data_IF_036880249102
#
_entry.id   IF_036880249102
#
_cell.length_a   1.000
_cell.length_b   1.000
_cell.length_c   1.000
_cell.angle_alpha   90.00
_cell.angle_beta   90.00
_cell.angle_gamma   90.00
#
_symmetry.space_group_name_H-M   'P 1'
#
loop_
_entity.id
_entity.type
_entity.pdbx_description
1 polymer ?
#
# COMPACT_ATOMS: atom_id res chain seq x y z
N UNK A 1 -9.92 6.95 -34.26
CA UNK A 1 -9.66 5.33 -33.60
C UNK A 1 -9.96 5.92 -32.30
N UNK A 2 -11.25 5.20 -32.09
CA UNK A 2 -12.34 4.61 -31.66
C UNK A 2 -11.67 3.49 -30.43
N UNK A 3 -12.99 4.11 -29.62
CA UNK A 3 -12.96 2.97 -28.35
C UNK A 3 -11.97 2.10 -27.84
N UNK A 4 -11.69 2.68 -26.48
CA UNK A 4 -11.04 1.46 -25.34
C UNK A 4 -12.21 1.31 -24.08
N UNK A 5 -13.66 1.92 -24.60
CA UNK A 5 -14.76 1.59 -23.30
C UNK A 5 -14.97 0.54 -23.60
N UNK A 6 -15.02 -0.28 -22.55
CA UNK A 6 -15.55 -1.85 -22.47
C UNK A 6 -15.33 -3.10 -22.92
N UNK A 7 -14.31 -3.57 -21.25
CA UNK A 7 -14.17 -4.28 -21.53
C UNK A 7 -12.75 -5.13 -21.10
N UNK A 8 -12.60 -5.09 -19.35
CA UNK A 8 -11.13 -5.33 -19.03
C UNK A 8 -11.32 -5.38 -17.65
N UNK A 9 -10.78 -6.98 -16.86
CA UNK A 9 -11.19 -6.69 -15.51
C UNK A 9 -10.11 -6.02 -14.72
N UNK A 10 -10.94 -5.49 -13.17
CA UNK A 10 -10.65 -4.75 -12.38
C UNK A 10 -9.07 -4.74 -12.05
N UNK A 11 -8.26 -6.01 -12.37
CA UNK A 11 -7.15 -5.88 -12.35
C UNK A 11 -5.97 -5.89 -13.00
N UNK A 12 -6.24 -5.05 -14.25
CA UNK A 12 -5.32 -4.68 -15.25
C UNK A 12 -5.13 -3.26 -15.11
N UNK A 13 -5.29 -2.58 -13.91
CA UNK A 13 -4.25 -1.15 -13.65
C UNK A 13 -2.73 -1.76 -12.55
N UNK A 14 -2.73 -2.87 -12.38
CA UNK A 14 -1.19 -3.33 -11.85
C UNK A 14 0.05 -3.35 -11.92
N UNK A 15 0.29 -2.95 -13.53
CA UNK A 15 1.32 -2.92 -14.29
C UNK A 15 1.59 -1.79 -15.00
N UNK A 16 1.00 -0.84 -15.26
CA UNK A 16 1.74 0.97 -15.55
C UNK A 16 2.27 1.95 -14.81
N UNK A 17 2.78 1.80 -13.79
CA UNK A 17 4.32 2.42 -12.90
C UNK A 17 5.21 1.65 -13.34
N UNK A 18 6.49 2.23 -14.15
CA UNK A 18 7.56 1.23 -13.67
C UNK A 18 8.20 1.55 -12.35
N UNK A 19 8.00 0.52 -11.55
CA UNK A 19 9.33 0.31 -10.40
C UNK A 19 10.75 1.41 -10.65
N UNK A 20 10.59 2.20 -10.31
CA UNK A 20 12.30 2.76 -9.98
C UNK A 20 12.58 1.48 -8.88
N UNK A 21 12.79 0.46 -8.77
CA UNK A 21 13.06 -0.21 -8.02
C UNK A 21 14.34 0.40 -7.15
N UNK A 22 13.46 1.19 -6.28
CA UNK A 22 15.10 1.44 -5.04
C UNK A 22 14.41 -0.15 -4.19
N UNK A 23 15.40 -0.58 -4.00
CA UNK A 23 15.94 -2.11 -3.04
C UNK A 23 14.93 -1.80 -2.06
N UNK A 24 15.01 -0.73 -1.61
CA UNK A 24 14.14 -0.37 0.01
C UNK A 24 12.81 -0.03 -0.52
N UNK A 25 11.98 -0.69 0.84
CA UNK A 25 10.62 -1.21 0.43
C UNK A 25 9.99 -2.26 -0.19
N UNK A 26 10.64 -3.50 -0.09
CA UNK A 26 9.67 -4.83 -0.10
C UNK A 26 8.65 -4.98 0.82
N UNK A 27 7.34 -4.99 0.15
CA UNK A 27 6.28 -4.97 0.63
C UNK A 27 5.60 -6.41 0.60
N UNK A 28 4.14 -6.57 1.39
CA UNK A 28 3.39 -7.82 1.61
C UNK A 28 2.31 -7.12 1.47
N UNK A 29 1.22 -7.53 0.85
CA UNK A 29 -0.53 -7.66 1.00
C UNK A 29 -1.26 -8.37 1.33
N UNK A 30 -1.42 -8.62 2.45
CA UNK A 30 -2.25 -9.33 2.97
C UNK A 30 -4.08 -9.14 3.09
N UNK A 31 -4.62 -9.82 2.42
CA UNK A 31 -6.34 -9.67 2.72
C UNK A 31 -6.90 -10.12 3.27
N UNK A 32 -7.81 -9.56 4.69
CA UNK A 32 -8.40 -10.29 5.86
C UNK A 32 -10.20 -10.23 5.42
N UNK A 33 -10.94 -11.09 6.02
CA UNK A 33 -12.37 -10.82 6.27
C UNK A 33 -12.88 -8.89 6.10
N UNK A 34 -11.87 -8.59 7.04
CA UNK A 34 -12.42 -6.82 7.39
C UNK A 34 -11.65 -5.90 7.12
N UNK A 35 -9.97 -6.29 6.70
CA UNK A 35 -9.47 -5.16 6.28
C UNK A 35 -8.25 -5.25 5.11
N UNK A 36 -7.34 -4.96 4.17
CA UNK A 36 -6.64 -5.02 3.93
C UNK A 36 -5.31 -4.46 4.77
N UNK A 37 -4.22 -5.58 4.69
CA UNK A 37 -2.69 -5.11 5.44
C UNK A 37 -1.85 -5.24 4.92
N UNK A 38 -1.16 -3.73 4.33
CA UNK A 38 0.22 -3.19 4.01
C UNK A 38 1.07 -3.50 4.85
N UNK A 39 2.38 -4.31 4.84
CA UNK A 39 3.12 -4.35 5.75
C UNK A 39 4.58 -3.98 4.61
N UNK A 40 5.50 -2.95 4.57
CA UNK A 40 6.47 -2.08 4.01
C UNK A 40 7.95 -2.50 4.77
N UNK A 41 8.88 -3.02 4.12
CA UNK A 41 10.26 -2.71 4.79
C UNK A 41 10.67 -1.60 4.91
N UNK A 42 10.87 -0.81 6.13
CA UNK A 42 11.57 0.63 6.27
C UNK A 42 12.19 0.31 7.49
N UNK A 43 13.70 -0.08 7.37
CA UNK A 43 14.38 -0.39 8.36
C UNK A 43 15.14 1.27 8.62
N UNK A 44 15.20 1.44 9.65
CA UNK A 44 16.11 2.65 9.94
C UNK A 44 14.90 4.36 9.96
N UNK A 45 13.66 4.05 9.09
CA UNK A 45 13.15 5.23 9.38
C UNK A 45 12.14 5.53 10.48
N UNK A 46 11.72 6.36 10.99
CA UNK A 46 10.87 6.70 12.54
C UNK A 46 9.78 6.96 11.18
N UNK A 47 8.92 7.51 12.12
CA UNK A 47 7.33 7.61 11.70
C UNK A 47 7.17 9.48 11.15
N UNK A 48 8.25 10.11 11.42
CA UNK A 48 8.40 11.51 10.62
C UNK A 48 9.27 11.15 9.40
N UNK A 49 9.45 9.95 9.19
CA UNK A 49 10.66 10.43 7.64
C UNK A 49 9.61 8.92 6.68
N UNK A 50 8.18 8.92 7.93
CA UNK A 50 7.26 8.15 6.49
C UNK A 50 5.97 9.23 6.24
N UNK A 51 5.46 9.13 4.76
CA UNK A 51 4.40 9.56 4.83
C UNK A 51 3.68 8.40 3.91
N UNK A 52 2.19 8.76 4.38
CA UNK A 52 1.22 8.11 4.28
C UNK A 52 0.05 8.80 3.95
N UNK A 53 -0.81 8.70 2.69
CA UNK A 53 -1.31 9.62 1.86
C UNK A 53 -2.45 8.65 1.11
N UNK A 54 -3.77 8.92 0.82
CA UNK A 54 -4.18 8.66 0.13
C UNK A 54 -5.07 9.83 -1.32
N UNK A 55 -4.59 9.67 -1.96
CA UNK A 55 -4.55 10.06 -3.40
C UNK A 55 -5.60 10.48 -3.73
N UNK A 56 -6.36 11.13 -5.13
CA UNK A 56 -7.61 11.28 -5.62
C UNK A 56 -7.34 9.42 -7.32
N UNK A 57 -8.46 9.03 -6.97
CA UNK A 57 -8.78 7.34 -7.44
C UNK A 57 -8.51 6.72 -6.61
N UNK A 58 -8.68 6.86 -5.07
CA UNK A 58 -8.33 5.81 -3.84
C UNK A 58 -6.72 5.22 -4.55
N UNK A 59 -6.00 5.85 -4.11
CA UNK A 59 -4.97 5.34 -4.62
C UNK A 59 -4.17 5.54 -2.82
N UNK A 60 -3.32 4.94 -2.65
CA UNK A 60 -2.70 4.64 -1.42
C UNK A 60 -1.10 5.35 -1.74
N UNK A 61 -0.90 6.09 -1.42
CA UNK A 61 0.75 6.59 -1.45
C UNK A 61 1.67 6.45 -0.86
N UNK A 62 2.69 5.98 -0.67
CA UNK A 62 3.35 6.11 0.81
C UNK A 62 4.75 6.15 0.35
N UNK A 63 5.50 7.53 1.00
CA UNK A 63 6.62 8.05 0.60
C UNK A 63 7.32 7.79 1.62
N UNK A 64 9.22 7.70 1.38
CA UNK A 64 9.71 7.78 2.68
C UNK A 64 11.00 8.15 2.47
N UNK A 65 11.76 9.18 3.26
CA UNK A 65 13.18 9.56 2.85
C UNK A 65 13.60 9.59 4.62
N UNK A 66 14.85 8.66 4.27
CA UNK A 66 15.83 8.99 5.68
C UNK A 66 15.91 10.92 5.31
N UNK A 67 15.66 11.66 6.41
CA UNK A 67 16.64 12.89 6.95
C UNK A 67 18.00 12.84 6.49
N UNK A 68 18.46 13.59 5.54
CA UNK A 68 20.22 13.70 5.39
C UNK A 68 20.64 14.16 6.72
N UNK A 69 20.61 13.32 7.52
CA UNK A 69 21.89 13.94 8.64
C UNK A 69 23.28 14.20 7.67
N UNK A 70 23.13 15.78 7.52
CA UNK A 70 24.27 15.89 6.74
C UNK A 70 24.89 16.01 7.81
N UNK A 71 26.18 15.35 7.74
CA UNK A 71 27.06 15.03 8.44
C UNK A 71 27.55 15.33 9.94
N UNK A 72 26.12 15.56 10.34
CA UNK A 72 26.04 16.18 11.76
C UNK A 72 26.53 15.09 12.98
N UNK A 73 27.83 15.12 13.54
CA UNK A 73 28.48 14.33 14.54
C UNK A 73 29.51 13.08 13.80
N UNK A 74 30.55 13.46 14.20
CA UNK A 74 32.00 12.90 13.81
C UNK A 74 32.42 12.33 12.46
N UNK A 75 31.56 12.22 11.08
CA UNK A 75 31.89 11.81 9.99
C UNK A 75 33.07 12.08 9.34
N UNK A 76 33.05 13.69 9.68
CA UNK A 76 34.18 14.65 8.96
C UNK A 76 35.74 13.94 8.93
N UNK A 77 35.57 13.27 9.93
CA UNK A 77 37.18 12.66 10.36
C UNK A 77 37.42 11.14 9.82
N UNK A 78 35.78 10.10 9.70
CA UNK A 78 35.57 9.42 9.44
C UNK A 78 36.55 8.54 8.37
N UNK A 79 37.06 7.83 8.09
CA UNK A 79 37.49 7.00 7.01
C UNK A 79 36.23 5.76 6.51
N UNK A 80 35.97 5.83 5.41
CA UNK A 80 34.60 4.84 4.79
C UNK A 80 35.67 3.42 4.44
N UNK A 81 35.07 2.59 4.60
CA UNK A 81 35.92 1.52 4.15
C UNK A 81 34.48 0.73 2.66
N UNK A 82 33.77 0.62 2.93
CA UNK A 82 32.43 0.48 2.69
C UNK A 82 31.28 0.98 2.39
N UNK A 83 29.85 1.39 1.75
CA UNK A 83 28.58 2.02 2.40
C UNK A 83 27.87 1.25 0.97
N UNK A 84 27.42 -0.26 1.36
CA UNK A 84 26.42 -0.54 0.96
C UNK A 84 24.90 -0.18 1.22
N UNK A 85 24.54 -0.24 2.10
CA UNK A 85 23.60 0.78 2.70
C UNK A 85 22.96 1.50 1.87
N UNK A 86 23.09 2.92 1.50
CA UNK A 86 22.68 3.42 0.55
C UNK A 86 21.85 4.86 1.83
N UNK A 87 21.24 5.79 0.82
CA UNK A 87 20.08 6.36 1.57
C UNK A 87 18.48 6.25 1.57
N UNK A 88 17.74 5.47 2.28
CA UNK A 88 16.82 5.08 2.17
C UNK A 88 15.91 5.80 1.58
N UNK A 89 15.45 5.89 0.18
CA UNK A 89 14.07 6.52 -0.38
C UNK A 89 13.26 5.59 -1.05
N UNK A 90 12.29 5.62 -0.70
CA UNK A 90 11.18 4.77 -1.34
C UNK A 90 9.83 5.21 -1.99
N UNK A 91 8.99 5.28 -2.78
CA UNK A 91 7.94 5.02 -2.99
C UNK A 91 7.01 4.36 -3.59
N UNK A 92 5.61 3.92 -3.20
CA UNK A 92 5.25 3.18 -3.57
C UNK A 92 3.72 3.26 -3.80
N UNK A 93 3.06 3.11 -4.63
CA UNK A 93 1.22 3.49 -4.79
C UNK A 93 0.90 2.37 -4.88
N UNK A 94 -0.47 1.95 -4.62
CA UNK A 94 -1.32 0.94 -4.02
C UNK A 94 -3.02 1.37 -4.86
N UNK A 95 -3.45 1.37 -5.68
CA UNK A 95 -4.75 1.33 -5.78
C UNK A 95 -5.70 0.77 -4.87
N UNK A 96 -6.33 0.98 -3.71
CA UNK A 96 -7.07 0.47 -2.73
C UNK A 96 -8.51 0.07 -3.59
N UNK A 97 -9.31 -1.30 -3.17
CA UNK A 97 -10.42 -1.57 -3.49
C UNK A 97 -11.77 -0.27 -3.05
N UNK A 98 -12.35 -0.49 -4.11
CA UNK A 98 -13.83 0.65 -3.48
C UNK A 98 -14.28 0.54 -2.44
N UNK A 99 -14.32 -0.35 -1.95
CA UNK A 99 -15.47 -0.70 -0.75
C UNK A 99 -13.98 -0.40 0.77
N UNK A 100 -13.62 0.30 1.11
CA UNK A 100 -12.59 0.48 2.07
C UNK A 100 -13.35 2.13 2.82
N UNK A 101 -13.03 2.00 3.99
CA UNK A 101 -13.30 3.64 5.11
C UNK A 101 -11.83 4.13 5.13
N UNK A 102 -11.62 4.66 3.96
CA UNK A 102 -10.20 5.92 4.60
C UNK A 102 -10.29 6.91 5.26
N UNK A 103 -11.23 7.40 5.91
CA UNK A 103 -10.76 8.08 6.95
C UNK A 103 -10.23 6.61 8.07
N UNK A 104 -10.91 5.89 8.27
CA UNK A 104 -10.30 4.62 9.41
C UNK A 104 -8.93 4.19 9.13
N UNK A 105 -8.24 4.47 7.77
CA UNK A 105 -6.93 3.96 7.56
C UNK A 105 -6.25 4.58 8.95
N UNK A 106 -5.18 3.69 9.17
CA UNK A 106 -4.29 3.64 10.22
C UNK A 106 -2.82 3.31 10.04
N UNK A 107 -1.80 3.65 9.98
CA UNK A 107 -0.39 3.13 9.70
C UNK A 107 0.21 3.29 11.44
N UNK A 108 1.03 2.70 11.62
CA UNK A 108 2.43 2.43 12.64
C UNK A 108 3.97 1.68 11.86
N UNK A 109 4.77 2.79 12.22
CA UNK A 109 5.92 2.00 12.03
C UNK A 109 6.71 1.38 13.35
N UNK A 110 7.14 0.22 13.43
CA UNK A 110 7.53 -0.62 14.66
C UNK A 110 8.72 -1.09 14.15
N UNK A 111 9.76 -1.45 14.90
CA UNK A 111 11.05 -2.60 14.50
C UNK A 111 11.83 -2.48 13.30
N UNK A 112 11.43 -1.35 12.10
CA UNK A 112 11.39 -0.86 10.97
C UNK A 112 10.51 -1.42 9.79
N UNK A 113 9.44 -1.99 10.35
CA UNK A 113 8.18 -2.38 9.36
C UNK A 113 7.31 -1.18 9.45
N UNK A 114 6.55 -0.89 8.37
CA UNK A 114 5.78 0.15 8.53
C UNK A 114 4.34 -0.82 8.08
N UNK A 115 3.49 -1.28 8.80
CA UNK A 115 2.34 -1.63 8.81
C UNK A 115 1.07 -0.21 8.43
N UNK A 116 0.46 -0.60 7.09
CA UNK A 116 -0.97 0.04 7.18
C UNK A 116 -1.97 -0.88 6.70
N UNK A 117 -3.46 -0.23 7.90
CA UNK A 117 -4.43 -1.24 7.54
C UNK A 117 -4.91 -0.50 7.45
N UNK A 118 -6.19 -1.16 5.83
CA UNK A 118 -7.08 -0.54 5.53
C UNK A 118 -8.58 -1.06 5.74
N UNK A 119 -9.63 -0.44 6.91
CA UNK A 119 -10.65 -1.31 7.29
C UNK A 119 -11.46 -1.35 6.12
N UNK A 120 -11.80 -2.60 5.82
CA UNK A 120 -13.08 -2.60 4.54
C UNK A 120 -14.14 -1.85 5.39
N UNK A 121 -15.63 -1.30 4.42
CA UNK A 121 -16.70 -1.32 4.48
C UNK A 121 -17.68 -2.69 4.59
N UNK A 122 -18.16 -2.34 5.75
CA UNK A 122 -19.06 -3.71 6.12
C UNK A 122 -19.77 -4.33 4.87
N UNK A 123 -19.78 -5.38 4.87
CA UNK A 123 -20.52 -5.96 3.77
C UNK A 123 -21.62 -6.34 3.46
N UNK A 124 -23.16 -6.14 2.84
CA UNK A 124 -24.05 -5.67 2.87
C UNK A 124 -24.37 -7.24 3.26
N UNK A 125 -25.24 -7.23 4.45
CA UNK A 125 -26.15 -8.66 4.67
C UNK A 125 -26.27 -9.47 3.55
N UNK A 126 -25.20 -10.36 3.64
CA UNK A 126 -25.72 -11.69 2.77
C UNK A 126 -26.95 -12.06 2.37
N UNK A 127 -27.62 -11.50 0.96
CA UNK A 127 -28.79 -12.42 0.26
C UNK A 127 -29.24 -13.73 1.03
N UNK A 128 -30.47 -13.49 2.02
CA UNK A 128 -30.78 -14.68 2.42
C UNK A 128 -31.51 -15.07 1.17
N UNK A 129 -30.44 -16.09 0.58
CA UNK A 129 -30.93 -17.21 -0.48
C UNK A 129 -32.55 -17.48 -0.25
N UNK A 130 -33.44 -17.72 -1.29
CA UNK A 130 -35.09 -17.64 -0.80
C UNK A 130 -35.15 -18.70 -1.82
N UNK A 131 -35.26 -20.26 -1.40
CA UNK A 131 -35.58 -21.01 -2.30
C UNK A 131 -37.27 -20.59 -3.17
N UNK A 132 -37.05 -20.58 -4.44
CA UNK A 132 -38.32 -20.07 -5.15
C UNK A 132 -39.19 -21.45 -5.82
N UNK A 133 -40.60 -21.85 -5.31
CA UNK A 133 -40.90 -23.01 -5.40
C UNK A 133 -41.49 -23.00 -7.30
N UNK A 134 -41.03 -24.07 -7.51
CA UNK A 134 -41.21 -24.04 -9.17
C UNK A 134 -42.75 -25.04 -9.03
N UNK A 135 -43.95 -24.04 -9.56
CA UNK A 135 -45.18 -25.25 -10.11
C UNK A 135 -45.19 -25.61 -11.29
N UNK A 136 -45.92 -26.66 -11.61
CA UNK A 136 -45.86 -27.49 -13.07
C UNK A 136 -47.14 -28.30 -13.04
N UNK A 137 -48.01 -27.67 -13.98
CA UNK A 137 -49.04 -28.43 -14.39
C UNK A 137 -48.98 -29.39 -15.49
N UNK A 138 -49.12 -30.61 -14.84
CA UNK A 138 -48.87 -32.00 -16.07
C UNK A 138 -50.39 -32.17 -16.02
#
# INVERSE_FOLDING_TARGET
MADLFFGGSPFRRLLYARPLASATAAMDWVETPTSHVLRINVPGLGKDDVKVQVEDGNVLSVRGAAKEKGNEGNEEAAVWHVAERGKPEFAREVALPEHVRVEQIRASVDNGELTVVVPKEPAPARPRTRPIAVSSKL
#
